data_IF_997203696725
#
_entry.id   IF_997203696725
#
_cell.length_a   1.000
_cell.length_b   1.000
_cell.length_c   1.000
_cell.angle_alpha   90.00
_cell.angle_beta   90.00
_cell.angle_gamma   90.00
#
_symmetry.space_group_name_H-M   'P 1'
#
loop_
_entity.id
_entity.type
_entity.pdbx_description
1 polymer ?
#
# COMPACT_ATOMS: atom_id res chain seq x y z
N UNK A 1 -21.36 -19.27 -0.42
CA UNK A 1 -19.60 -19.28 -0.32
C UNK A 1 -19.68 -18.15 0.24
N UNK A 2 -18.92 -18.62 1.84
CA UNK A 2 -17.88 -17.48 2.21
C UNK A 2 -17.23 -16.64 2.02
N UNK A 3 -17.09 -15.48 2.00
CA UNK A 3 -16.28 -14.72 0.92
C UNK A 3 -14.87 -14.59 1.74
N UNK A 4 -13.92 -14.96 0.37
CA UNK A 4 -12.45 -15.25 0.73
C UNK A 4 -11.97 -13.98 2.13
N UNK A 5 -12.70 -13.28 2.33
CA UNK A 5 -12.63 -11.94 3.38
C UNK A 5 -12.90 -13.32 4.78
N UNK A 6 -13.75 -13.45 5.08
CA UNK A 6 -14.29 -14.22 5.96
C UNK A 6 -13.07 -15.23 6.14
N UNK A 7 -13.05 -15.92 5.27
CA UNK A 7 -12.29 -17.35 5.62
C UNK A 7 -10.67 -17.51 5.82
N UNK A 8 -10.17 -16.04 5.48
CA UNK A 8 -8.80 -15.56 6.27
C UNK A 8 -9.18 -14.75 7.52
N UNK A 9 -9.63 -14.38 8.31
CA UNK A 9 -10.62 -13.43 9.54
C UNK A 9 -9.69 -12.26 9.31
N UNK A 10 -10.70 -11.34 8.44
CA UNK A 10 -10.04 -9.90 8.01
C UNK A 10 -11.38 -8.94 9.11
N UNK A 11 -12.54 -10.40 9.23
CA UNK A 11 -13.75 -9.32 10.11
C UNK A 11 -13.48 -8.36 11.30
N UNK A 12 -11.90 -8.34 11.48
CA UNK A 12 -11.71 -7.70 12.74
C UNK A 12 -12.06 -5.89 12.46
N UNK A 13 -12.34 -4.88 13.25
CA UNK A 13 -12.62 -3.31 13.23
C UNK A 13 -11.08 -2.79 13.16
N UNK A 14 -10.73 -1.82 12.23
CA UNK A 14 -10.01 -1.34 12.06
C UNK A 14 -9.27 0.06 13.40
N UNK A 15 -8.54 0.08 13.29
CA UNK A 15 -7.26 0.56 14.69
C UNK A 15 -7.90 2.31 13.87
N UNK A 16 -7.87 3.39 14.36
CA UNK A 16 -7.49 5.11 14.16
C UNK A 16 -7.31 5.11 15.53
N UNK A 17 -5.67 5.38 15.67
CA UNK A 17 -4.99 5.79 16.40
C UNK A 17 -4.92 6.89 16.42
N UNK A 18 -5.25 8.50 17.35
CA UNK A 18 -4.90 9.39 17.62
C UNK A 18 -3.41 9.71 17.28
N UNK A 19 -2.88 10.68 16.89
CA UNK A 19 -1.57 10.82 16.47
C UNK A 19 -0.95 12.23 17.16
N UNK A 20 -0.24 12.32 18.37
CA UNK A 20 0.44 13.03 19.09
C UNK A 20 1.88 13.26 18.50
N UNK A 21 2.45 14.28 17.58
CA UNK A 21 3.86 14.92 16.96
C UNK A 21 3.45 16.29 17.55
N UNK A 22 5.08 17.28 18.04
CA UNK A 22 5.23 18.12 18.28
C UNK A 22 4.97 19.38 17.23
N UNK A 23 4.99 18.97 15.86
CA UNK A 23 4.45 19.35 15.15
C UNK A 23 2.71 19.74 14.81
N UNK A 24 2.08 18.91 15.27
CA UNK A 24 0.77 18.76 15.21
C UNK A 24 -0.06 20.05 15.90
N UNK A 25 0.77 19.40 17.39
CA UNK A 25 0.58 20.42 18.33
C UNK A 25 0.56 21.96 18.08
N UNK A 26 1.15 22.12 17.41
CA UNK A 26 1.54 23.44 16.90
C UNK A 26 0.51 24.18 15.81
N UNK A 27 0.22 23.23 14.79
CA UNK A 27 -0.89 23.40 14.03
C UNK A 27 -2.53 23.89 14.46
N UNK A 28 -2.77 23.22 15.28
CA UNK A 28 -4.39 23.07 15.49
C UNK A 28 -4.80 22.19 15.18
N UNK A 29 -4.14 20.84 13.90
CA UNK A 29 -4.30 20.05 13.04
C UNK A 29 -4.43 19.01 13.87
N UNK A 30 -5.69 18.54 13.79
CA UNK A 30 -5.73 16.91 14.38
C UNK A 30 -5.73 15.88 13.24
N UNK A 31 -4.80 14.55 13.91
CA UNK A 31 -4.63 13.12 12.89
C UNK A 31 -4.61 12.11 13.51
N UNK A 32 -5.20 11.25 13.12
CA UNK A 32 -5.26 9.72 13.13
C UNK A 32 -4.39 9.22 12.36
N UNK A 33 -4.38 7.72 12.67
CA UNK A 33 -3.62 7.02 11.68
C UNK A 33 -4.12 5.57 11.68
N UNK A 34 -4.88 5.26 10.39
CA UNK A 34 -5.74 4.00 9.92
C UNK A 34 -4.19 2.94 10.16
N UNK A 35 -4.28 1.93 11.27
CA UNK A 35 -3.33 1.34 11.91
C UNK A 35 -3.55 -0.14 10.98
N UNK A 36 -3.39 -0.13 9.43
CA UNK A 36 -3.52 -0.95 8.69
C UNK A 36 -1.97 -2.10 8.81
N UNK A 37 -1.16 -1.43 9.51
CA UNK A 37 -0.13 -2.10 9.83
C UNK A 37 -0.33 -3.52 10.68
N UNK A 38 -1.37 -3.30 12.08
CA UNK A 38 -2.07 -3.72 12.74
C UNK A 38 -2.87 -5.08 12.37
N UNK A 39 -3.50 -5.00 11.49
CA UNK A 39 -4.36 -6.26 10.93
C UNK A 39 -3.82 -8.13 10.74
N UNK A 40 -2.92 -7.44 10.10
CA UNK A 40 -1.97 -9.12 10.19
C UNK A 40 -0.33 -9.17 10.45
N UNK A 41 0.00 -9.80 10.68
CA UNK A 41 1.81 -10.00 10.52
C UNK A 41 2.17 -10.04 9.31
N UNK A 42 1.59 -11.17 8.29
CA UNK A 42 1.53 -11.53 7.07
C UNK A 42 1.11 -11.10 5.97
N UNK A 43 0.04 -10.51 6.19
CA UNK A 43 -1.33 -10.28 5.11
C UNK A 43 -1.28 -8.67 5.09
N UNK A 44 -0.13 -8.12 5.59
CA UNK A 44 -0.25 -6.64 6.45
C UNK A 44 -0.65 -5.68 5.22
N UNK A 45 -1.50 -4.49 5.95
CA UNK A 45 -1.47 -2.99 5.25
C UNK A 45 -2.82 -3.16 3.88
N UNK A 46 -2.57 -2.14 3.12
CA UNK A 46 -3.48 -1.86 1.72
C UNK A 46 -3.20 -3.22 1.36
N UNK A 47 -2.12 -3.95 0.91
CA UNK A 47 -2.17 -5.33 0.32
C UNK A 47 -3.15 -6.42 0.19
N UNK A 48 -3.56 -6.71 1.20
CA UNK A 48 -4.87 -7.63 1.86
C UNK A 48 -6.31 -6.62 1.45
N UNK A 49 -6.33 -5.62 1.49
CA UNK A 49 -7.58 -4.82 0.65
C UNK A 49 -7.59 -5.00 -1.07
N UNK A 50 -6.40 -4.64 -1.54
CA UNK A 50 -5.97 -4.80 -2.62
C UNK A 50 -6.01 -6.63 -3.49
N UNK A 51 -5.51 -7.39 -2.82
CA UNK A 51 -5.87 -8.81 -2.91
C UNK A 51 -7.36 -9.13 -3.07
N UNK A 52 -8.05 -9.22 -2.25
CA UNK A 52 -9.32 -9.42 -1.41
C UNK A 52 -10.20 -9.42 -2.91
N UNK A 53 -10.41 -8.33 -3.28
CA UNK A 53 -11.31 -8.77 -4.74
C UNK A 53 -10.24 -9.23 -5.64
N UNK A 54 -9.00 -9.75 -5.79
CA UNK A 54 -8.70 -10.57 -6.96
C UNK A 54 -9.16 -11.94 -6.37
N UNK A 55 -8.76 -12.59 -5.67
CA UNK A 55 -9.01 -13.65 -4.91
C UNK A 55 -10.21 -14.15 -4.81
N UNK A 56 -11.64 -13.35 -4.55
CA UNK A 56 -12.42 -14.29 -4.80
C UNK A 56 -13.13 -13.80 -6.79
N UNK A 57 -12.48 -13.16 -7.54
CA UNK A 57 -12.30 -13.43 -8.38
C UNK A 57 -11.49 -14.30 -9.15
N UNK A 58 -10.70 -14.86 -8.49
CA UNK A 58 -9.80 -16.26 -8.84
C UNK A 58 -10.63 -17.22 -8.12
N UNK A 59 -11.35 -16.90 -7.31
CA UNK A 59 -12.51 -18.31 -6.78
C UNK A 59 -13.27 -18.80 -8.07
N UNK A 60 -13.76 -17.20 -8.16
CA UNK A 60 -15.03 -17.56 -9.03
C UNK A 60 -14.79 -17.91 -10.64
N UNK A 61 -13.48 -18.12 -10.75
CA UNK A 61 -13.07 -18.62 -12.14
C UNK A 61 -12.50 -20.58 -11.86
N UNK A 62 -12.30 -21.05 -10.41
CA UNK A 62 -11.73 -21.72 -10.26
C UNK A 62 -10.87 -22.02 -10.22
N UNK A 63 -9.75 -21.04 -10.02
CA UNK A 63 -8.06 -20.98 -10.64
C UNK A 63 -7.94 -21.80 -9.80
N UNK A 64 -6.39 -22.68 -10.31
CA UNK A 64 -5.59 -23.84 -9.75
C UNK A 64 -4.84 -22.97 -8.87
N UNK A 65 -4.28 -21.54 -9.14
CA UNK A 65 -3.11 -20.75 -8.31
C UNK A 65 -3.71 -19.61 -9.10
N UNK A 66 -2.42 -18.68 -8.32
CA UNK A 66 -1.99 -16.85 -8.47
C UNK A 66 -0.64 -17.02 -9.32
N UNK A 67 -0.76 -16.13 -9.66
CA UNK A 67 0.51 -15.45 -10.49
C UNK A 67 0.53 -13.91 -10.41
N UNK A 68 1.84 -13.42 -9.94
CA UNK A 68 1.92 -12.01 -9.84
C UNK A 68 3.40 -11.45 -10.16
N UNK A 69 3.69 -10.04 -9.86
CA UNK A 69 5.00 -10.00 -10.07
C UNK A 69 5.47 -8.76 -9.19
N UNK A 70 6.39 -8.07 -8.93
CA UNK A 70 7.40 -7.17 -8.34
C UNK A 70 9.08 -6.99 -8.02
N UNK A 71 9.12 -6.47 -6.92
CA UNK A 71 10.66 -6.52 -6.78
C UNK A 71 10.97 -7.32 -5.61
N UNK A 72 12.22 -7.63 -5.37
CA UNK A 72 12.85 -8.28 -4.42
C UNK A 72 12.49 -8.03 -2.92
N UNK A 73 12.00 -6.55 -2.85
CA UNK A 73 11.25 -5.98 -1.71
C UNK A 73 9.90 -5.77 -1.72
N UNK A 74 8.94 -6.60 -2.40
CA UNK A 74 7.94 -6.81 -2.74
C UNK A 74 6.44 -6.80 -1.45
N UNK A 75 6.32 -5.81 -1.06
CA UNK A 75 5.32 -6.07 -0.06
C UNK A 75 3.81 -6.58 -1.10
N UNK A 76 3.76 -6.43 -2.15
CA UNK A 76 2.30 -7.15 -2.60
C UNK A 76 2.95 -8.76 -3.06
N UNK A 77 3.96 -9.33 -3.31
CA UNK A 77 4.28 -10.31 -3.39
C UNK A 77 4.13 -11.04 -1.92
N UNK A 78 4.48 -10.43 -1.05
CA UNK A 78 4.76 -11.21 0.38
C UNK A 78 3.22 -11.40 1.15
N UNK A 79 2.40 -10.79 0.65
CA UNK A 79 0.75 -10.78 1.14
C UNK A 79 -0.04 -11.49 0.09
N UNK A 80 0.68 -12.13 -1.20
CA UNK A 80 -0.11 -13.00 -1.78
C UNK A 80 0.72 -14.15 -1.68
N UNK A 81 2.34 -14.44 -0.92
CA UNK A 81 2.34 -15.86 -0.72
C UNK A 81 1.76 -16.24 0.41
N UNK A 82 1.67 -15.13 1.24
CA UNK A 82 1.20 -15.49 2.55
C UNK A 82 -0.26 -16.35 2.48
N UNK A 83 -1.25 -15.11 1.53
CA UNK A 83 -2.47 -15.26 1.57
C UNK A 83 -2.66 -16.94 0.39
N UNK A 84 -2.11 -17.04 -0.36
CA UNK A 84 -1.66 -18.44 -0.88
C UNK A 84 -1.62 -19.77 -0.05
N UNK A 85 -0.78 -19.33 0.67
CA UNK A 85 0.12 -20.14 1.58
C UNK A 85 -1.62 -21.05 2.73
N UNK A 86 -1.93 -19.82 3.51
CA UNK A 86 -3.30 -19.67 3.82
C UNK A 86 -4.84 -20.28 3.62
N UNK A 87 -4.45 -20.10 2.40
CA UNK A 87 -6.19 -20.86 1.20
C UNK A 87 -5.49 -22.10 0.46
N UNK A 88 -4.26 -22.73 0.43
CA UNK A 88 -3.75 -23.91 -0.16
C UNK A 88 -3.34 -23.64 -1.52
N UNK A 89 -3.64 -22.58 -1.95
CA UNK A 89 -3.33 -21.62 -3.55
C UNK A 89 -1.76 -21.76 -4.00
N UNK A 90 -1.33 -22.56 -4.50
CA UNK A 90 0.04 -22.50 -5.55
C UNK A 90 0.02 -21.20 -5.95
N UNK A 91 1.32 -20.44 -5.50
CA UNK A 91 1.73 -19.17 -6.22
C UNK A 91 2.90 -19.39 -6.95
N UNK A 92 2.91 -18.19 -7.75
CA UNK A 92 4.34 -17.57 -8.56
C UNK A 92 4.18 -16.45 -8.72
N UNK A 93 5.84 -15.75 -8.02
CA UNK A 93 6.22 -14.33 -8.14
C UNK A 93 7.19 -14.50 -9.38
N UNK A 94 6.72 -13.13 -10.22
CA UNK A 94 7.71 -12.58 -11.29
C UNK A 94 8.44 -11.75 -10.62
N UNK A 95 9.91 -11.87 -10.65
CA UNK A 95 10.42 -10.83 -9.89
C UNK A 95 11.35 -9.73 -11.27
N UNK A 96 11.53 -8.75 -10.36
CA UNK A 96 12.23 -7.76 -11.22
C UNK A 96 13.90 -8.01 -11.26
N UNK A 97 14.49 -7.78 -11.97
CA UNK A 97 16.18 -7.96 -11.52
C UNK A 97 16.80 -9.29 -11.46
N UNK A 98 17.59 -9.41 -11.44
CA UNK A 98 18.60 -11.02 -11.32
C UNK A 98 18.02 -11.33 -9.29
N UNK A 99 19.10 -12.88 -9.61
CA UNK A 99 18.69 -13.18 -8.34
C UNK A 99 19.13 -12.88 -7.14
N UNK A 100 18.38 -12.27 -5.98
CA UNK A 100 19.60 -12.16 -5.16
C UNK A 100 18.37 -12.78 -3.68
N UNK A 101 19.25 -12.18 -2.33
CA UNK A 101 18.81 -12.85 -1.03
C UNK A 101 18.23 -11.66 -0.22
N UNK A 102 16.63 -11.63 -0.16
CA UNK A 102 16.30 -10.22 0.46
C UNK A 102 15.42 -11.17 1.88
N UNK A 103 15.49 -10.55 3.00
CA UNK A 103 14.26 -11.29 4.13
C UNK A 103 12.71 -11.37 3.76
N UNK A 104 11.99 -10.44 2.37
CA UNK A 104 11.27 -10.67 1.57
C UNK A 104 10.96 -12.12 0.68
N UNK A 105 12.69 -11.83 -0.23
CA UNK A 105 12.52 -13.32 -1.09
C UNK A 105 12.71 -14.17 -0.15
N UNK A 106 13.35 -14.91 0.69
CA UNK A 106 13.09 -15.47 1.92
C UNK A 106 12.24 -15.75 2.34
N UNK A 107 11.00 -14.89 2.49
CA UNK A 107 9.87 -15.68 3.37
C UNK A 107 8.77 -16.18 2.00
N UNK A 108 9.31 -15.50 0.87
CA UNK A 108 8.16 -16.23 -0.10
C UNK A 108 8.76 -17.51 -0.61
N UNK A 109 9.84 -17.91 -0.68
CA UNK A 109 10.47 -19.05 -0.85
C UNK A 109 9.78 -20.10 0.71
N UNK A 110 9.74 -19.50 1.60
CA UNK A 110 9.37 -20.33 2.97
C UNK A 110 8.45 -20.61 2.74
N UNK A 111 7.05 -19.96 2.03
CA UNK A 111 5.78 -19.78 1.79
C UNK A 111 5.53 -20.64 0.69
N UNK A 112 6.51 -20.94 -0.29
CA UNK A 112 6.29 -22.13 -0.96
C UNK A 112 6.00 -21.71 -2.62
N UNK A 113 6.26 -20.09 -2.61
CA UNK A 113 5.93 -19.31 -3.71
C UNK A 113 6.86 -19.86 -4.69
N UNK A 114 6.93 -19.86 -5.85
CA UNK A 114 8.24 -20.37 -7.15
C UNK A 114 7.99 -19.00 -7.57
N UNK A 115 9.44 -18.66 -7.76
CA UNK A 115 9.99 -17.23 -8.31
C UNK A 115 10.71 -17.59 -9.26
N UNK A 116 10.80 -16.37 -10.01
CA UNK A 116 10.92 -16.39 -11.32
C UNK A 116 11.53 -14.85 -11.68
N UNK A 117 12.86 -14.86 -12.11
CA UNK A 117 14.08 -13.60 -12.44
C UNK A 117 13.64 -13.12 -13.35
N UNK A 118 13.05 -12.28 -13.83
CA UNK A 118 12.77 -11.47 -15.22
C UNK A 118 13.73 -10.78 -16.24
N UNK A 119 14.70 -10.83 -14.94
CA UNK A 119 15.74 -9.29 -15.43
C UNK A 119 15.07 -7.92 -15.47
N UNK A 120 15.96 -6.84 -15.60
CA UNK A 120 15.72 -5.57 -15.73
C UNK A 120 14.83 -5.04 -17.11
N UNK A 121 15.17 -5.83 -18.27
CA UNK A 121 14.52 -5.78 -19.37
C UNK A 121 12.59 -6.26 -19.45
N UNK A 122 13.29 -7.80 -19.11
CA UNK A 122 11.78 -8.55 -19.36
C UNK A 122 10.52 -8.20 -18.47
N UNK A 123 11.33 -7.11 -17.21
CA UNK A 123 10.07 -6.66 -16.10
C UNK A 123 9.90 -5.21 -17.09
N UNK A 124 10.32 -4.72 -17.71
CA UNK A 124 9.75 -3.82 -18.01
C UNK A 124 8.51 -4.00 -18.96
N UNK A 125 8.86 -5.13 -19.59
CA UNK A 125 7.97 -5.62 -20.64
C UNK A 125 6.04 -5.25 -19.89
N UNK A 126 5.91 -5.66 -18.65
CA UNK A 126 5.04 -5.58 -17.56
C UNK A 126 3.63 -5.12 -17.71
N UNK A 127 3.88 -3.98 -18.64
CA UNK A 127 2.59 -2.95 -19.18
C UNK A 127 2.19 -3.60 -20.89
N UNK A 128 2.66 -4.38 -21.29
CA UNK A 128 2.74 -4.71 -22.76
C UNK A 128 2.18 -5.88 -22.84
N UNK A 129 0.92 -5.74 -23.82
CA UNK A 129 -0.46 -6.85 -23.55
C UNK A 129 -0.38 -7.73 -23.87
N UNK A 130 1.25 -8.27 -24.19
CA UNK A 130 1.19 -9.52 -24.64
C UNK A 130 2.28 -10.10 -23.57
N UNK A 131 2.74 -9.55 -22.33
CA UNK A 131 3.41 -9.90 -21.03
C UNK A 131 2.57 -11.28 -20.44
N UNK A 132 1.71 -11.15 -20.26
CA UNK A 132 0.66 -12.40 -19.66
C UNK A 132 1.06 -13.86 -20.57
N UNK A 133 1.60 -13.79 -21.84
CA UNK A 133 0.84 -14.79 -23.04
C UNK A 133 1.48 -15.91 -22.13
N UNK A 134 3.04 -15.87 -22.49
CA UNK A 134 4.43 -16.93 -22.13
C UNK A 134 3.91 -17.96 -21.10
N UNK A 135 3.41 -16.76 -20.18
CA UNK A 135 3.34 -17.38 -18.49
C UNK A 135 1.83 -17.87 -18.22
N UNK A 136 0.65 -17.54 -18.61
CA UNK A 136 -0.71 -18.50 -18.85
C UNK A 136 0.17 -19.58 -20.04
N UNK A 137 0.39 -20.11 -20.67
CA UNK A 137 1.03 -20.93 -21.58
C UNK A 137 1.98 -22.22 -20.52
N UNK A 138 2.56 -21.48 -19.57
CA UNK A 138 3.62 -22.15 -18.58
C UNK A 138 2.72 -22.45 -17.32
N UNK A 139 1.65 -21.95 -16.70
CA UNK A 139 0.93 -21.73 -15.59
C UNK A 139 -0.88 -22.05 -16.16
N UNK A 140 -1.12 -23.18 -16.98
CA UNK A 140 -2.50 -22.97 -17.23
C UNK A 140 -3.69 -22.68 -16.34
N UNK A 141 -4.62 -21.71 -16.37
CA UNK A 141 -5.64 -21.41 -15.47
C UNK A 141 -5.24 -20.35 -14.33
N UNK A 142 -3.84 -19.99 -14.15
CA UNK A 142 -3.84 -19.45 -12.95
C UNK A 142 -4.13 -17.99 -12.94
N UNK A 143 -4.73 -17.61 -12.23
CA UNK A 143 -5.20 -16.08 -11.92
C UNK A 143 -3.98 -15.05 -12.26
N UNK A 144 -3.79 -13.89 -13.25
CA UNK A 144 -2.69 -12.95 -12.76
C UNK A 144 -3.27 -12.23 -12.51
N UNK A 145 -2.59 -11.73 -11.68
CA UNK A 145 -2.83 -10.16 -10.96
C UNK A 145 -1.85 -9.30 -11.51
N UNK A 146 -2.26 -8.09 -11.49
CA UNK A 146 -1.37 -7.13 -12.00
C UNK A 146 -0.14 -6.39 -10.46
N UNK A 147 1.12 -6.05 -11.29
CA UNK A 147 2.19 -5.43 -10.50
C UNK A 147 1.18 -4.53 -9.09
N UNK A 148 1.75 -4.84 -7.63
CA UNK A 148 1.44 -4.09 -6.34
C UNK A 148 -0.41 -4.41 -6.10
N UNK A 149 -0.72 -5.53 -7.11
CA UNK A 149 -2.49 -5.70 -7.01
C UNK A 149 -3.48 -4.82 -7.09
N UNK A 150 -2.87 -4.36 -8.24
CA UNK A 150 -3.04 -3.23 -9.04
C UNK A 150 -4.71 -3.76 -10.19
N UNK A 151 -5.02 -2.65 -10.65
CA UNK A 151 -6.23 -2.99 -11.70
C UNK A 151 -7.99 -2.58 -10.84
N UNK A 152 -8.89 -3.09 -11.93
CA UNK A 152 -10.11 -2.63 -10.92
C UNK A 152 -10.23 -3.53 -9.81
N UNK A 153 -10.54 -4.90 -9.97
CA UNK A 153 -10.42 -5.27 -8.71
C UNK A 153 -9.99 -5.08 -7.54
N UNK A 154 -8.01 -4.75 -7.31
CA UNK A 154 -7.17 -4.02 -6.16
C UNK A 154 -8.54 -2.44 -5.64
N UNK A 155 -8.69 -1.66 -6.58
CA UNK A 155 -9.26 -0.30 -6.52
C UNK A 155 -10.57 -0.99 -5.53
N UNK A 156 -11.44 -1.18 -6.24
CA UNK A 156 -12.70 -2.18 -5.50
C UNK A 156 -12.76 -2.73 -4.50
N UNK A 157 -11.50 -3.64 -3.56
CA UNK A 157 -11.16 -3.95 -2.56
C UNK A 157 -10.76 -2.75 -1.94
N UNK A 158 -9.73 -1.97 -1.92
CA UNK A 158 -10.00 -0.69 -1.27
C UNK A 158 -10.51 0.45 -1.03
N UNK A 159 -11.55 0.26 -1.61
CA UNK A 159 -12.79 1.59 -1.84
C UNK A 159 -13.84 0.47 -1.03
N UNK A 160 -13.79 -0.33 -0.30
CA UNK A 160 -13.81 -1.19 1.15
C UNK A 160 -13.40 -0.68 2.61
N UNK A 161 -12.56 0.27 2.78
CA UNK A 161 -11.63 1.21 3.56
C UNK A 161 -12.73 1.98 4.41
N UNK A 162 -13.10 2.70 3.09
CA UNK A 162 -14.02 3.92 3.62
C UNK A 162 -15.22 3.40 4.68
N UNK A 163 -15.87 2.52 4.55
CA UNK A 163 -16.87 2.60 6.02
C UNK A 163 -16.11 2.05 6.72
N UNK A 164 -15.76 1.77 6.92
CA UNK A 164 -14.45 0.58 7.75
C UNK A 164 -14.02 2.26 9.19
N UNK A 165 -13.35 2.73 8.06
CA UNK A 165 -12.79 3.91 8.31
C UNK A 165 -14.04 4.60 9.34
N UNK A 166 -15.46 5.05 8.60
CA UNK A 166 -15.94 5.88 9.41
C UNK A 166 -16.90 5.05 10.48
N UNK A 167 -17.26 3.70 10.84
CA UNK A 167 -17.32 2.88 11.89
C UNK A 167 -16.41 3.10 12.64
N UNK A 168 -15.28 2.97 12.94
CA UNK A 168 -13.64 3.28 13.61
C UNK A 168 -13.78 4.72 14.51
N UNK A 169 -14.90 6.03 13.65
CA UNK A 169 -14.45 7.34 14.28
C UNK A 169 -14.67 7.62 16.03
N UNK A 170 -15.97 6.76 15.71
CA UNK A 170 -16.25 6.88 17.19
C UNK A 170 -15.54 6.98 18.38
N UNK A 171 -14.19 5.90 18.13
CA UNK A 171 -13.01 5.50 18.83
C UNK A 171 -12.58 7.17 19.23
N UNK A 172 -12.37 7.73 18.26
CA UNK A 172 -12.05 9.23 18.36
C UNK A 172 -12.68 10.42 19.07
N UNK A 173 -13.38 10.01 19.26
CA UNK A 173 -14.77 11.05 19.08
C UNK A 173 -15.24 12.01 18.42
N UNK A 174 -14.98 11.50 16.84
CA UNK A 174 -15.21 12.16 16.12
C UNK A 174 -16.46 12.10 14.84
N UNK A 175 -16.96 13.24 14.58
CA UNK A 175 -18.09 12.44 13.69
C UNK A 175 -18.05 12.35 12.41
N UNK A 176 -16.82 12.84 11.93
CA UNK A 176 -16.32 13.00 10.71
C UNK A 176 -14.65 13.90 10.81
N UNK A 177 -14.66 13.81 9.36
CA UNK A 177 -13.32 13.79 8.81
C UNK A 177 -13.08 14.54 7.64
N UNK A 178 -12.06 15.55 7.33
CA UNK A 178 -11.77 16.35 6.45
C UNK A 178 -11.18 15.88 4.94
N UNK A 179 -9.83 15.22 5.40
CA UNK A 179 -9.37 14.41 4.41
C UNK A 179 -8.68 12.78 4.70
N UNK A 180 -8.31 11.97 3.61
CA UNK A 180 -7.42 11.10 3.92
C UNK A 180 -6.17 11.25 3.12
N UNK A 181 -4.94 10.83 4.19
CA UNK A 181 -3.78 11.13 3.28
C UNK A 181 -2.76 9.63 3.61
N UNK A 182 -2.75 9.67 2.00
CA UNK A 182 -1.26 8.42 2.43
C UNK A 182 -0.50 7.88 1.29
N UNK A 183 0.91 7.13 1.33
CA UNK A 183 1.61 6.82 0.01
C UNK A 183 1.18 6.41 -0.73
N UNK A 184 1.55 7.16 -1.89
CA UNK A 184 0.88 6.46 -3.33
C UNK A 184 2.45 6.13 -4.00
N UNK A 185 2.19 4.73 -4.92
CA UNK A 185 3.21 4.01 -5.24
C UNK A 185 2.31 3.69 -6.66
N UNK A 186 1.63 2.67 -6.74
CA UNK A 186 0.64 2.85 -8.35
C UNK A 186 -1.04 3.17 -8.07
N UNK A 187 -1.02 4.20 -7.74
CA UNK A 187 -2.05 4.71 -7.63
C UNK A 187 -3.04 4.41 -7.27
N UNK A 188 -3.39 2.54 -7.41
CA UNK A 188 -4.16 1.94 -6.79
C UNK A 188 -5.15 2.11 -5.67
N UNK A 189 -4.28 1.83 -4.68
CA UNK A 189 -4.93 2.17 -3.14
C UNK A 189 -5.85 4.05 -3.29
N UNK A 190 -4.78 4.89 -3.70
CA UNK A 190 -5.65 6.41 -3.98
C UNK A 190 -6.95 5.86 -4.53
N UNK A 191 -6.90 5.57 -5.62
CA UNK A 191 -8.50 5.34 -6.55
C UNK A 191 -9.37 4.57 -6.23
N UNK A 192 -9.04 3.71 -5.27
CA UNK A 192 -10.06 2.88 -4.39
C UNK A 192 -10.70 3.68 -3.20
N UNK A 193 -9.66 4.41 -2.51
CA UNK A 193 -10.67 5.36 -0.98
C UNK A 193 -11.10 6.67 -2.27
N UNK A 194 -10.84 7.23 -3.45
CA UNK A 194 -12.03 8.14 -3.44
C UNK A 194 -12.78 7.03 -4.74
N UNK A 195 -12.66 5.87 -4.94
CA UNK A 195 -14.21 5.64 -4.72
C UNK A 195 -15.11 5.64 -3.98
N UNK A 196 -14.83 4.87 -2.70
CA UNK A 196 -15.49 4.93 -1.81
C UNK A 196 -15.69 5.66 -0.99
N UNK A 197 -14.86 7.33 -0.92
CA UNK A 197 -15.76 8.66 -0.65
C UNK A 197 -16.67 8.86 -1.38
N UNK A 198 -16.58 8.58 -2.96
CA UNK A 198 -17.61 9.09 -3.20
C UNK A 198 -18.00 10.32 -3.76
N UNK A 199 -16.95 11.49 -3.44
CA UNK A 199 -17.02 12.84 -3.82
C UNK A 199 -17.09 13.84 -2.19
N UNK A 200 -17.37 12.76 -1.13
CA UNK A 200 -17.40 13.51 0.54
C UNK A 200 -16.15 13.91 0.83
N UNK A 201 -14.71 12.99 1.01
CA UNK A 201 -13.77 13.71 1.64
C UNK A 201 -12.59 13.96 0.41
N UNK A 202 -11.70 14.78 0.59
CA UNK A 202 -10.34 14.77 -0.08
C UNK A 202 -9.65 13.54 -0.07
N UNK A 203 -8.78 12.84 -1.13
CA UNK A 203 -8.02 12.33 -1.06
C UNK A 203 -6.45 12.71 -1.37
N UNK A 204 -5.26 12.86 -0.28
CA UNK A 204 -4.19 13.14 -0.75
C UNK A 204 -3.37 11.80 -0.97
N UNK A 205 -2.63 11.84 -2.22
CA UNK A 205 -2.08 10.39 -2.58
C UNK A 205 -0.01 10.93 -2.40
N UNK A 206 0.70 11.35 -1.38
CA UNK A 206 1.91 11.40 -1.65
C UNK A 206 3.06 10.28 -2.68
N UNK A 207 3.77 10.80 -3.32
CA UNK A 207 4.22 10.51 -4.13
C UNK A 207 5.54 9.47 -3.53
N UNK A 208 5.72 8.46 -3.66
CA UNK A 208 6.77 7.77 -2.83
C UNK A 208 8.22 7.78 -3.94
N UNK A 209 7.94 7.98 -5.37
CA UNK A 209 8.75 7.76 -6.40
C UNK A 209 8.70 8.96 -7.57
N UNK A 210 9.31 8.98 -8.23
CA UNK A 210 9.05 10.37 -8.94
C UNK A 210 7.90 10.78 -10.30
N UNK A 211 7.43 11.55 -10.48
CA UNK A 211 6.25 11.78 -11.39
C UNK A 211 6.22 11.43 -12.60
N UNK A 212 7.24 10.93 -13.07
CA UNK A 212 7.49 10.35 -14.46
C UNK A 212 6.62 8.55 -14.16
N UNK A 213 6.43 8.32 -13.14
CA UNK A 213 6.07 6.59 -13.04
C UNK A 213 4.31 6.89 -13.31
N UNK A 214 3.63 8.18 -14.21
CA UNK A 214 2.04 8.21 -14.93
C UNK A 214 0.92 7.52 -13.57
N UNK A 215 1.18 7.58 -12.07
CA UNK A 215 0.22 7.28 -11.20
C UNK A 215 -1.02 8.18 -11.65
N UNK A 216 -0.76 9.31 -11.72
CA UNK A 216 -2.21 10.12 -12.39
C UNK A 216 -2.89 9.52 -13.31
N UNK A 217 -2.35 9.71 -14.46
CA UNK A 217 -2.89 8.59 -15.80
C UNK A 217 -3.55 7.25 -14.70
N UNK A 218 -3.02 6.31 -14.36
CA UNK A 218 -3.33 5.67 -13.79
C UNK A 218 -4.67 5.34 -12.77
N UNK A 219 -4.26 5.94 -11.82
CA UNK A 219 -5.55 6.69 -10.88
C UNK A 219 -7.18 7.14 -11.87
N UNK A 220 -7.00 8.08 -13.07
CA UNK A 220 -7.69 8.58 -14.00
C UNK A 220 -8.55 7.33 -14.39
N UNK A 221 -7.61 6.27 -15.22
CA UNK A 221 -7.99 5.00 -15.95
C UNK A 221 -8.69 4.28 -14.94
N UNK A 222 -8.17 3.72 -13.81
CA UNK A 222 -9.34 3.54 -12.71
C UNK A 222 -10.30 3.73 -12.17
N UNK A 223 -10.23 5.40 -11.83
CA UNK A 223 -11.69 5.63 -11.96
C UNK A 223 -12.72 6.02 -13.13
N UNK A 224 -12.32 5.62 -14.12
CA UNK A 224 -13.26 5.79 -15.62
C UNK A 224 -13.47 4.35 -15.88
N UNK A 225 -12.88 3.58 -15.53
CA UNK A 225 -13.31 1.88 -15.16
C UNK A 225 -14.16 1.52 -14.24
N UNK A 226 -14.08 2.31 -13.18
CA UNK A 226 -15.13 2.18 -11.93
C UNK A 226 -16.44 3.11 -12.43
N UNK A 227 -16.02 4.10 -13.23
CA UNK A 227 -17.50 5.30 -13.90
C UNK A 227 -17.92 6.30 -12.44
N UNK A 228 -16.39 6.72 -11.74
CA UNK A 228 -16.36 7.55 -11.50
C UNK A 228 -15.56 8.93 -11.96
N UNK A 229 -15.84 10.38 -11.58
CA UNK A 229 -15.32 11.11 -12.30
C UNK A 229 -13.96 11.33 -11.87
N UNK A 230 -12.91 12.21 -12.10
CA UNK A 230 -11.59 11.80 -11.94
C UNK A 230 -11.34 13.41 -11.24
N UNK A 231 -11.54 13.10 -9.86
CA UNK A 231 -11.70 14.30 -8.83
C UNK A 231 -11.79 13.80 -7.72
N UNK A 232 -11.84 14.94 -6.63
CA UNK A 232 -11.49 14.64 -5.13
C UNK A 232 -10.39 14.18 -4.43
N UNK A 233 -9.46 13.96 -5.73
CA UNK A 233 -8.14 13.98 -4.87
C UNK A 233 -7.02 14.73 -5.01
N UNK A 234 -5.72 14.49 -4.84
CA UNK A 234 -4.57 15.41 -5.37
C UNK A 234 -3.22 14.55 -5.17
N UNK A 235 -2.32 14.46 -5.96
CA UNK A 235 -1.25 14.02 -5.95
C UNK A 235 0.06 14.87 -5.78
N UNK A 236 0.75 14.78 -4.80
CA UNK A 236 2.00 15.63 -4.07
C UNK A 236 3.33 15.13 -3.86
N UNK A 237 4.19 15.24 -4.52
CA UNK A 237 6.05 14.95 -4.69
C UNK A 237 6.16 14.79 -3.17
N UNK A 238 6.27 13.57 -2.73
CA UNK A 238 6.93 12.96 -1.35
C UNK A 238 8.44 12.00 -1.85
N UNK A 239 9.02 11.92 -3.28
CA UNK A 239 9.47 10.99 -3.64
C UNK A 239 11.17 11.36 -2.91
N UNK A 240 11.28 12.75 -2.62
CA UNK A 240 12.74 13.10 -2.24
C UNK A 240 13.80 12.85 -3.03
N UNK A 241 14.80 12.08 -2.48
CA UNK A 241 16.01 11.33 -2.93
C UNK A 241 15.31 10.75 -4.61
N UNK A 242 14.75 10.11 -4.40
CA UNK A 242 14.17 9.05 -5.28
C UNK A 242 13.44 8.37 -4.78
N UNK A 243 12.87 7.30 -5.85
CA UNK A 243 12.27 5.56 -4.93
C UNK A 243 13.03 5.09 -4.31
N UNK A 244 13.20 4.14 -3.79
CA UNK A 244 13.71 3.37 -2.92
C UNK A 244 15.33 3.84 -2.16
N UNK A 245 15.07 5.00 -1.83
CA UNK A 245 16.43 5.90 -1.37
C UNK A 245 15.72 6.66 -0.05
N UNK A 246 16.47 6.84 0.76
CA UNK A 246 16.41 7.70 1.97
C UNK A 246 17.80 7.83 2.63
N UNK A 247 17.65 9.21 2.99
CA UNK A 247 19.10 10.07 3.72
C UNK A 247 18.82 9.92 5.40
N UNK A 248 20.12 11.02 6.08
CA UNK A 248 19.41 11.20 7.66
C UNK A 248 18.45 11.71 8.00
N UNK A 249 17.78 12.30 7.71
CA UNK A 249 16.80 13.24 7.64
C UNK A 249 15.65 12.71 7.70
N UNK A 250 15.26 12.07 6.90
CA UNK A 250 14.33 11.04 7.40
C UNK A 250 13.90 9.77 7.82
N UNK A 251 15.53 9.41 8.03
CA UNK A 251 15.77 8.07 9.46
C UNK A 251 15.55 8.58 10.69
N UNK A 252 16.40 9.89 10.70
CA UNK A 252 16.08 10.44 11.82
C UNK A 252 14.49 10.82 12.38
N UNK A 253 13.85 11.20 11.25
CA UNK A 253 11.96 11.39 11.37
C UNK A 253 11.27 10.19 11.77
N UNK A 254 11.95 9.40 11.16
CA UNK A 254 11.13 7.54 11.30
C UNK A 254 11.07 7.41 13.12
N UNK A 255 12.71 7.56 13.32
CA UNK A 255 12.65 7.64 15.13
C UNK A 255 11.50 8.81 15.60
N UNK A 256 11.63 9.56 15.21
CA UNK A 256 11.51 10.35 16.37
C UNK A 256 9.63 10.23 16.29
N UNK A 257 9.21 10.11 15.01
CA UNK A 257 7.55 9.69 14.76
C UNK A 257 7.42 8.44 15.61
N UNK A 258 8.36 7.44 15.50
CA UNK A 258 8.12 5.92 16.37
C UNK A 258 8.27 6.39 17.83
N UNK A 259 9.15 7.44 18.08
CA UNK A 259 9.13 7.77 19.76
C UNK A 259 8.00 7.80 20.22
N UNK A 260 7.49 9.54 19.66
CA UNK A 260 6.87 10.51 19.94
C UNK A 260 5.17 9.38 19.93
N UNK A 261 5.22 9.25 18.30
CA UNK A 261 3.58 9.32 18.48
C UNK A 261 3.13 7.64 18.09
N UNK A 262 4.02 6.58 18.58
CA UNK A 262 4.10 5.04 18.82
C UNK A 262 4.03 4.46 17.25
N UNK A 263 4.20 5.11 16.25
CA UNK A 263 4.33 4.80 14.59
C UNK A 263 5.22 4.30 14.21
N UNK A 264 5.47 3.37 13.83
CA UNK A 264 6.71 2.48 13.29
C UNK A 264 6.17 2.87 11.87
N UNK A 265 7.33 3.25 11.05
CA UNK A 265 7.28 3.67 9.36
C UNK A 265 8.17 2.73 8.83
N UNK A 266 7.81 2.39 7.57
CA UNK A 266 8.57 1.88 6.77
C UNK A 266 9.38 3.42 5.55
N UNK A 267 10.62 3.17 5.26
CA UNK A 267 11.05 4.50 4.77
C UNK A 267 11.28 4.83 3.59
N UNK A 268 10.83 3.96 2.21
CA UNK A 268 10.26 3.76 1.17
C UNK A 268 8.70 4.45 1.25
N UNK A 269 7.67 4.19 1.64
CA UNK A 269 6.12 4.66 1.69
C UNK A 269 5.80 5.80 2.34
N UNK A 270 5.79 4.88 3.90
CA UNK A 270 4.81 5.74 4.86
C UNK A 270 5.75 7.07 5.80
N UNK A 271 6.83 6.66 5.59
CA UNK A 271 8.17 7.78 6.49
C UNK A 271 7.97 9.16 5.43
N UNK A 272 8.03 9.02 3.90
CA UNK A 272 7.90 10.04 2.77
C UNK A 272 6.46 10.50 2.92
N UNK A 273 5.49 10.12 3.02
CA UNK A 273 4.11 10.48 2.91
C UNK A 273 3.92 11.36 4.28
N UNK A 274 4.65 10.71 5.33
CA UNK A 274 4.35 11.25 6.76
C UNK A 274 4.99 12.70 6.88
N UNK A 275 6.48 12.61 6.38
CA UNK A 275 7.14 13.74 6.42
C UNK A 275 6.30 14.87 5.30
N UNK A 276 5.76 14.54 4.06
CA UNK A 276 5.40 15.05 3.18
C UNK A 276 3.94 15.81 4.14
N UNK A 277 3.36 15.08 4.58
CA UNK A 277 1.89 15.63 5.44
C UNK A 277 2.34 16.90 6.58
N UNK A 278 3.45 16.24 7.16
CA UNK A 278 4.14 17.39 8.03
C UNK A 278 4.43 18.86 7.77
N UNK A 279 5.20 18.92 6.10
CA UNK A 279 5.52 20.01 5.41
C UNK A 279 4.12 21.03 5.10
N UNK A 280 3.33 20.28 4.64
CA UNK A 280 1.91 20.61 4.28
C UNK A 280 1.23 21.61 5.90
N UNK A 281 1.30 20.78 6.47
CA UNK A 281 0.87 20.86 8.09
C UNK A 281 1.88 22.48 8.39
N UNK A 282 2.82 22.17 8.79
CA UNK A 282 3.88 23.15 9.06
C UNK A 282 3.59 24.51 8.21
N UNK A 283 3.41 24.20 6.84
CA UNK A 283 3.36 25.82 6.01
C UNK A 283 1.97 26.13 5.86
N UNK A 284 0.74 25.58 6.66
CA UNK A 284 -0.61 26.65 6.99
C UNK A 284 -1.87 25.87 5.96
N UNK A 285 -1.41 24.48 4.87
CA UNK A 285 -1.99 24.34 3.90
C UNK A 285 -3.36 23.50 4.60
N UNK A 286 -3.27 23.22 5.58
CA UNK A 286 -4.60 22.59 6.34
C UNK A 286 -5.03 23.72 7.70
N UNK A 287 -6.17 24.55 7.83
CA UNK A 287 -6.33 25.19 8.78
C UNK A 287 -6.93 24.40 9.81
N UNK A 288 -6.64 25.57 11.12
CA UNK A 288 -6.61 24.62 12.43
C UNK A 288 -8.13 23.68 12.47
N UNK A 289 -8.29 22.85 13.46
CA UNK A 289 -8.85 22.04 13.60
C UNK A 289 -9.40 21.11 12.66
N UNK A 290 -9.17 21.25 11.11
CA UNK A 290 -8.60 20.28 10.62
C UNK A 290 -8.60 18.86 10.79
N UNK A 291 -9.69 17.48 10.47
CA UNK A 291 -9.24 16.25 10.56
C UNK A 291 -9.00 15.45 9.93
N UNK A 292 -7.41 14.76 9.71
CA UNK A 292 -7.33 13.94 9.42
C UNK A 292 -6.56 12.65 9.04
N UNK A 293 -7.06 11.80 8.31
CA UNK A 293 -6.58 10.39 8.83
C UNK A 293 -5.54 10.34 7.85
N UNK A 294 -4.13 9.76 8.71
CA UNK A 294 -3.10 9.14 7.62
C UNK A 294 -3.61 7.81 7.89
N UNK A 295 -3.24 6.77 6.18
CA UNK A 295 -3.46 5.55 5.73
C UNK A 295 -2.43 5.22 6.15
N UNK A 296 -2.49 4.55 6.99
CA UNK A 296 -0.33 3.64 7.17
C UNK A 296 -0.55 2.18 6.62
N UNK A 297 -0.52 2.39 5.38
CA UNK A 297 -0.72 1.23 4.18
C UNK A 297 0.95 -0.27 4.33
N UNK A 298 0.84 0.08 5.56
CA UNK A 298 1.77 -1.54 5.73
C UNK A 298 3.38 -1.13 5.66
N UNK A 299 4.35 -2.04 5.17
CA UNK A 299 5.50 -1.87 3.99
C UNK A 299 6.64 -1.99 5.47
N UNK A 300 6.30 -2.57 6.71
CA UNK A 300 7.13 -3.19 7.84
C UNK A 300 7.58 -4.29 7.49
N UNK A 301 7.20 -5.11 6.89
CA UNK A 301 7.89 -6.18 6.39
C UNK A 301 9.34 -5.92 5.94
N UNK A 302 9.08 -4.77 4.49
CA UNK A 302 10.17 -4.38 3.90
C UNK A 302 11.35 -3.38 5.12
N UNK A 303 10.97 -2.98 5.79
CA UNK A 303 11.48 -2.35 6.59
C UNK A 303 12.93 -2.76 7.07
N UNK A 304 12.41 -4.35 7.59
CA UNK A 304 13.77 -5.91 7.72
C UNK A 304 15.49 -5.08 7.17
N UNK A 305 14.66 -5.04 5.51
CA UNK A 305 15.65 -4.89 4.69
C UNK A 305 16.63 -3.57 4.42
N UNK A 306 16.08 -2.56 5.10
CA UNK A 306 16.38 -1.09 5.31
C UNK A 306 17.05 -1.23 6.84
N UNK A 307 17.18 -1.80 7.42
CA UNK A 307 17.24 -2.06 8.84
C UNK A 307 18.59 -1.46 9.20
N UNK A 308 19.79 -2.02 8.24
CA UNK A 308 20.92 -1.75 8.89
C UNK A 308 21.39 -0.99 8.02
N UNK A 309 20.73 0.07 7.22
CA UNK A 309 21.20 1.13 6.68
C UNK A 309 19.99 2.48 7.76
N UNK A 310 19.19 2.04 7.83
CA UNK A 310 18.51 3.19 9.07
C UNK A 310 19.68 3.54 10.27
N UNK A 311 20.21 2.65 11.01
CA UNK A 311 20.88 2.49 11.93
C UNK A 311 22.42 3.17 11.45
N UNK A 312 22.73 2.73 10.49
CA UNK A 312 24.02 3.12 10.10
C UNK A 312 23.87 5.03 9.90
N UNK A 313 22.90 5.30 9.14
CA UNK A 313 22.73 7.17 8.94
C UNK A 313 22.44 7.41 10.49
N UNK A 314 21.88 6.76 11.00
CA UNK A 314 21.46 7.80 12.09
C UNK A 314 22.94 7.83 13.65
N UNK A 315 23.82 6.43 13.73
CA UNK A 315 25.01 6.47 14.53
C UNK A 315 26.09 7.41 13.45
N UNK A 316 26.10 7.60 12.31
CA UNK A 316 27.18 8.44 11.54
C UNK A 316 26.94 9.93 11.22
#
# INVERSE_FOLDING_TARGET
>A
LSSVQSDLGFDAPLILQPLSLDWLARSGVEVAVLRLDLLDPELSGNKWFKLVKHLDAARSVAAPGLISLGGPHSNHLHALAAAGRRLGLPTVGLLRGHEQVTPTVADLRAWGMQLHWLGYAGYRERNLPTFWTPWRARYPGFYCIPEGGGGLPGALGCAGLVPRVESALASLGWKDYDALWLAAGTGTTLAGLVIGEAGRHRVFGALAGPPSHAVDAGVANLLAQAGVASSGYELLDASRSGFGRFDRELAQFILDTERQGGVPLDPIYTAKAMMALRLYVERGYFPAGTRLIFVHTGGLQGRRAAQGQLQKLIDG
#
